data_IF_292892920295
#
_entry.id   IF_292892920295
#
_cell.length_a   1.000
_cell.length_b   1.000
_cell.length_c   1.000
_cell.angle_alpha   90.00
_cell.angle_beta   90.00
_cell.angle_gamma   90.00
#
_symmetry.space_group_name_H-M   'P 1'
#
loop_
_entity.id
_entity.type
_entity.pdbx_description
1 polymer ?
#
# COMPACT_ATOMS: atom_id res chain seq x y z
N UNK A 1 -0.11 -5.66 -7.04
CA UNK A 1 0.26 -5.66 -8.30
C UNK A 1 0.09 -4.59 -9.38
N UNK A 2 0.93 -3.88 -9.31
CA UNK A 2 1.13 -2.76 -10.71
C UNK A 2 2.37 -2.70 -11.16
N UNK A 3 3.17 -3.68 -11.26
CA UNK A 3 4.40 -3.58 -11.78
C UNK A 3 5.61 -3.26 -11.06
N UNK A 4 5.42 -3.18 -9.69
CA UNK A 4 6.85 -3.23 -8.63
C UNK A 4 6.86 -4.37 -8.34
N UNK A 5 8.70 -4.67 -8.49
CA UNK A 5 9.28 -5.71 -8.15
C UNK A 5 9.52 -5.53 -6.39
N UNK A 6 9.50 -4.12 -5.97
CA UNK A 6 9.83 -3.82 -4.55
C UNK A 6 8.43 -2.33 -4.04
N UNK A 7 8.52 -2.46 -2.87
CA UNK A 7 8.04 -1.49 -2.23
C UNK A 7 9.38 -0.54 -1.15
N UNK A 8 8.92 0.59 -1.09
CA UNK A 8 10.03 1.84 -0.17
C UNK A 8 8.98 2.39 1.07
N UNK A 9 9.40 2.55 2.08
CA UNK A 9 8.81 3.28 3.23
C UNK A 9 9.67 4.55 3.49
N UNK A 10 8.99 5.63 3.02
CA UNK A 10 9.59 7.18 3.29
C UNK A 10 9.50 7.11 5.06
N UNK A 11 8.51 9.08 4.55
CA UNK A 11 7.60 9.15 5.65
C UNK A 11 7.14 8.44 7.09
N UNK A 12 6.66 7.43 6.71
CA UNK A 12 6.24 6.43 7.92
C UNK A 12 6.77 5.69 8.66
N UNK A 13 8.32 5.64 8.29
CA UNK A 13 9.91 4.90 8.38
C UNK A 13 10.59 5.96 9.67
N UNK A 14 10.17 7.27 9.22
CA UNK A 14 10.97 8.29 9.45
C UNK A 14 11.09 8.63 11.44
N UNK A 15 9.43 8.72 11.72
CA UNK A 15 9.23 8.67 13.33
C UNK A 15 9.80 7.61 14.05
N UNK A 16 10.11 5.94 14.01
CA UNK A 16 11.17 5.07 14.61
C UNK A 16 12.26 5.38 14.14
N UNK A 17 12.49 5.35 13.39
CA UNK A 17 14.33 5.46 13.01
C UNK A 17 14.77 6.89 13.90
N UNK A 18 13.99 7.62 13.88
CA UNK A 18 14.65 8.90 14.90
C UNK A 18 14.27 8.40 16.24
N UNK A 19 13.16 7.47 16.41
CA UNK A 19 13.54 7.27 18.10
C UNK A 19 14.64 6.07 18.41
N UNK A 20 14.54 5.23 17.83
CA UNK A 20 15.57 4.42 17.78
C UNK A 20 16.03 3.37 16.86
N UNK A 21 17.25 2.85 16.52
CA UNK A 21 17.18 1.78 15.76
C UNK A 21 16.52 0.59 16.04
N UNK A 22 16.38 0.22 17.29
CA UNK A 22 15.19 -0.86 17.20
C UNK A 22 14.08 -0.53 17.33
N UNK A 23 13.64 0.70 17.29
CA UNK A 23 11.82 1.36 16.86
C UNK A 23 11.87 1.11 15.45
N UNK A 24 12.82 1.30 15.16
CA UNK A 24 12.63 1.17 13.21
C UNK A 24 12.86 -0.57 12.88
N UNK A 25 13.47 -1.07 13.71
CA UNK A 25 13.39 -2.69 13.63
C UNK A 25 12.01 -3.06 13.52
N UNK A 26 11.20 -2.71 15.03
CA UNK A 26 9.78 -3.35 15.31
C UNK A 26 9.12 -2.65 13.78
N UNK A 27 9.15 -1.43 13.45
CA UNK A 27 8.33 -0.75 12.77
C UNK A 27 8.02 -1.70 11.30
N UNK A 28 9.49 -1.88 11.11
CA UNK A 28 9.49 -2.96 9.72
C UNK A 28 9.41 -4.33 9.79
N UNK A 29 9.90 -4.76 10.72
CA UNK A 29 8.91 -6.36 11.40
C UNK A 29 7.33 -6.31 11.43
N UNK A 30 6.32 -5.34 11.95
CA UNK A 30 5.23 -4.90 11.83
C UNK A 30 4.82 -5.37 10.08
N UNK A 31 5.59 -4.55 9.24
CA UNK A 31 5.29 -4.22 7.93
C UNK A 31 5.49 -5.62 7.02
N UNK A 32 6.24 -6.18 7.54
CA UNK A 32 6.98 -8.03 7.15
C UNK A 32 5.41 -8.50 7.65
N UNK A 33 5.55 -8.11 9.22
CA UNK A 33 4.43 -9.20 8.95
C UNK A 33 2.54 -9.11 8.36
N UNK A 34 2.31 -7.72 8.28
CA UNK A 34 1.55 -7.54 7.46
C UNK A 34 1.42 -8.12 6.14
N UNK A 35 2.59 -8.07 5.28
CA UNK A 35 2.79 -8.12 4.15
C UNK A 35 2.62 -10.08 4.32
N UNK A 36 3.02 -10.47 5.45
CA UNK A 36 2.88 -12.21 5.46
C UNK A 36 1.21 -12.36 5.31
N UNK A 37 0.83 -11.31 6.18
CA UNK A 37 -0.28 -11.65 6.69
C UNK A 37 -1.45 -11.67 5.40
N UNK A 38 -1.22 -10.74 4.31
CA UNK A 38 -1.56 -10.54 2.73
C UNK A 38 -1.52 -11.23 2.02
N UNK A 39 -0.07 -12.20 2.20
CA UNK A 39 0.24 -13.03 1.29
C UNK A 39 -0.68 -14.14 1.78
N UNK A 40 -1.12 -14.80 3.00
CA UNK A 40 -1.96 -15.95 3.61
C UNK A 40 -3.40 -15.71 3.04
N UNK A 41 -4.05 -14.47 2.94
CA UNK A 41 -4.87 -13.95 2.70
C UNK A 41 -5.31 -14.32 1.15
N UNK A 42 -4.07 -14.20 0.28
CA UNK A 42 -4.45 -14.41 -1.20
C UNK A 42 -3.37 -16.00 -1.70
N UNK A 43 -3.34 -16.76 -0.96
CA UNK A 43 -3.04 -18.03 -1.24
C UNK A 43 -1.45 -17.49 -1.81
N UNK A 44 -0.57 -16.99 -1.59
CA UNK A 44 0.83 -16.26 -2.14
C UNK A 44 1.27 -16.84 -1.01
N UNK A 45 2.50 -17.99 -1.54
CA UNK A 45 3.71 -18.82 -0.74
C UNK A 45 4.69 -17.89 -1.00
N UNK A 46 4.99 -17.30 -1.83
CA UNK A 46 5.90 -16.12 -1.90
C UNK A 46 5.81 -14.87 -2.69
N UNK A 47 6.51 -13.82 -2.81
CA UNK A 47 6.35 -12.72 -3.14
C UNK A 47 6.24 -12.50 -4.88
N UNK A 48 6.83 -13.45 -5.58
CA UNK A 48 6.36 -13.93 -7.05
C UNK A 48 5.26 -14.15 -6.97
N UNK A 49 4.27 -15.19 -6.16
CA UNK A 49 3.10 -15.68 -6.16
C UNK A 49 2.08 -14.41 -5.42
N UNK A 50 2.95 -13.80 -4.77
CA UNK A 50 2.39 -12.21 -4.83
C UNK A 50 2.16 -10.90 -5.41
N UNK A 51 2.57 -11.78 -7.09
CA UNK A 51 2.85 -10.55 -7.71
C UNK A 51 1.86 -10.70 -9.10
N UNK A 52 1.61 -12.00 -9.07
CA UNK A 52 0.31 -12.79 -10.48
C UNK A 52 -1.68 -12.55 -9.54
N UNK A 53 -2.30 -12.35 -8.78
CA UNK A 53 -2.91 -13.21 -7.80
C UNK A 53 -4.18 -11.62 -7.82
N UNK A 54 -5.39 -12.25 -7.90
CA UNK A 54 -6.69 -11.63 -8.34
C UNK A 54 -6.57 -10.09 -7.48
N UNK A 55 -6.72 -9.16 -8.44
CA UNK A 55 -7.01 -7.82 -7.64
C UNK A 55 -8.66 -7.82 -8.18
N UNK A 56 -9.46 -7.41 -7.13
CA UNK A 56 -10.89 -6.64 -7.56
C UNK A 56 -10.65 -5.77 -8.18
N UNK A 57 -11.07 -5.22 -9.12
CA UNK A 57 -11.67 -4.39 -10.03
C UNK A 57 -12.39 -3.59 -8.22
N UNK A 58 -12.15 -2.40 -8.47
CA UNK A 58 -12.74 -1.66 -7.24
C UNK A 58 -14.38 -1.34 -7.53
N UNK A 59 -15.35 -1.66 -7.17
CA UNK A 59 -16.61 -1.11 -7.76
C UNK A 59 -16.96 0.11 -7.74
N UNK A 60 -16.14 1.13 -8.37
CA UNK A 60 -16.65 2.61 -8.46
C UNK A 60 -16.42 3.22 -7.29
N UNK A 61 -15.48 2.89 -6.52
CA UNK A 61 -14.49 3.82 -6.45
C UNK A 61 -14.17 5.20 -5.65
N UNK A 62 -14.14 5.88 -4.71
CA UNK A 62 -13.65 7.39 -4.78
C UNK A 62 -12.46 7.51 -5.79
N UNK A 63 -11.78 6.62 -6.40
CA UNK A 63 -10.77 6.62 -7.16
C UNK A 63 -11.08 7.11 -8.17
N UNK A 64 -12.36 6.45 -8.37
CA UNK A 64 -12.62 6.53 -9.87
C UNK A 64 -13.51 7.87 -10.12
N UNK A 65 -13.92 8.54 -9.26
CA UNK A 65 -14.79 9.59 -9.80
C UNK A 65 -14.15 10.88 -10.11
N UNK A 66 -12.62 11.05 -9.98
CA UNK A 66 -11.67 11.90 -10.27
C UNK A 66 -11.73 12.23 -11.57
N UNK A 67 -12.36 12.13 -12.54
CA UNK A 67 -12.56 12.14 -13.85
C UNK A 67 -13.46 13.28 -14.23
N UNK A 68 -14.17 13.60 -13.45
CA UNK A 68 -15.64 14.37 -13.83
C UNK A 68 -15.62 16.08 -12.97
N UNK A 69 -14.53 15.96 -12.25
CA UNK A 69 -14.35 17.33 -11.60
C UNK A 69 -14.47 18.34 -12.52
N UNK A 70 -15.49 18.63 -12.73
CA UNK A 70 -15.89 19.88 -13.55
C UNK A 70 -16.04 21.21 -12.88
N UNK A 71 -14.79 22.28 -12.81
CA UNK A 71 -14.66 23.19 -12.06
C UNK A 71 -16.08 24.13 -11.82
N UNK A 72 -16.42 24.60 -10.13
CA UNK A 72 -17.66 25.34 -10.35
C UNK A 72 -17.30 26.47 -11.40
N UNK A 73 -18.21 27.08 -11.77
CA UNK A 73 -18.28 28.22 -12.00
C UNK A 73 -18.19 29.20 -11.49
N UNK A 74 -17.31 30.28 -11.49
CA UNK A 74 -17.16 30.72 -10.06
C UNK A 74 -18.07 32.62 -9.83
N UNK A 75 -19.23 32.28 -9.95
CA UNK A 75 -20.03 33.53 -9.79
C UNK A 75 -21.34 32.88 -9.48
N UNK A 76 -21.50 31.92 -8.18
CA UNK A 76 -22.56 31.51 -7.29
C UNK A 76 -22.58 32.41 -5.99
#
# INVERSE_FOLDING_TARGET
RLGADLAGQAARALPAARDSAEALVRHLSDVVTQLRIAMFCTGSADLAALRRAPLLSPPGGFWSQSAGMEKPDPSA
#
